data_IF_885765991274
#
_entry.id   IF_885765991274
#
_cell.length_a   1.000
_cell.length_b   1.000
_cell.length_c   1.000
_cell.angle_alpha   90.00
_cell.angle_beta   90.00
_cell.angle_gamma   90.00
#
_symmetry.space_group_name_H-M   'P 1'
#
loop_
_entity.id
_entity.type
_entity.pdbx_description
1 polymer ?
#
# COMPACT_ATOMS: atom_id res chain seq x y z
N UNK A 1 -8.99 1.79 -11.98
CA UNK A 1 -8.38 1.89 -13.72
C UNK A 1 -7.15 2.52 -13.44
N UNK A 2 -5.91 2.23 -13.74
CA UNK A 2 -4.34 2.68 -13.66
C UNK A 2 -4.20 2.71 -15.28
N UNK A 3 -3.84 4.62 -15.03
CA UNK A 3 -3.10 5.03 -16.86
C UNK A 3 -1.42 5.25 -16.39
N UNK A 4 -0.85 5.11 -17.42
CA UNK A 4 0.80 5.71 -17.93
C UNK A 4 0.62 6.64 -18.02
N UNK A 5 1.50 7.69 -17.80
CA UNK A 5 1.29 9.07 -18.55
C UNK A 5 3.02 9.08 -18.37
N UNK A 6 3.46 9.58 -19.85
CA UNK A 6 4.74 9.62 -20.11
C UNK A 6 5.01 11.39 -20.00
N UNK A 7 3.70 12.12 -19.79
CA UNK A 7 4.17 13.78 -19.78
C UNK A 7 3.43 14.17 -18.75
N UNK A 8 3.48 15.11 -17.79
CA UNK A 8 2.68 15.49 -16.53
C UNK A 8 1.98 16.62 -16.76
N UNK A 9 1.52 17.18 -17.98
CA UNK A 9 0.66 17.98 -18.42
C UNK A 9 -0.80 17.09 -18.80
N UNK A 10 -0.93 16.14 -18.35
CA UNK A 10 -1.69 15.45 -18.68
C UNK A 10 -2.44 14.45 -17.62
N UNK A 11 -1.92 14.95 -16.63
CA UNK A 11 -2.00 14.06 -15.08
C UNK A 11 -3.45 14.59 -14.92
N UNK A 12 -3.74 15.83 -14.44
CA UNK A 12 -4.86 16.33 -14.26
C UNK A 12 -5.77 15.94 -15.07
N UNK A 13 -6.19 16.25 -16.21
CA UNK A 13 -7.33 15.96 -17.32
C UNK A 13 -7.60 14.35 -17.03
N UNK A 14 -6.80 13.50 -16.12
CA UNK A 14 -6.76 12.10 -16.08
C UNK A 14 -7.55 11.69 -14.69
N UNK A 15 -7.24 13.27 -14.12
CA UNK A 15 -7.78 13.04 -12.61
C UNK A 15 -9.14 13.17 -12.60
N UNK A 16 -9.04 14.59 -13.31
CA UNK A 16 -10.56 14.47 -13.74
C UNK A 16 -11.56 13.97 -14.54
N UNK A 17 -11.03 12.49 -14.99
CA UNK A 17 -11.48 11.83 -15.80
C UNK A 17 -12.04 10.19 -15.04
N UNK A 18 -11.95 10.32 -13.59
CA UNK A 18 -11.96 9.69 -12.67
C UNK A 18 -10.54 8.58 -12.54
N UNK A 19 -9.66 8.80 -13.26
CA UNK A 19 -8.76 7.88 -13.06
C UNK A 19 -8.14 7.57 -11.51
N UNK A 20 -8.14 6.16 -11.12
CA UNK A 20 -8.09 6.11 -9.59
C UNK A 20 -6.41 6.31 -9.24
N UNK A 21 -5.30 5.72 -9.63
CA UNK A 21 -3.52 5.94 -10.00
C UNK A 21 -3.42 5.98 -11.67
N UNK A 22 -2.50 7.26 -11.59
CA UNK A 22 -1.64 7.41 -12.51
C UNK A 22 -0.10 7.76 -12.35
N UNK A 23 0.18 6.72 -12.99
CA UNK A 23 1.54 6.54 -13.06
C UNK A 23 2.67 7.15 -13.60
N UNK A 24 3.93 8.14 -13.61
CA UNK A 24 4.62 8.98 -14.08
C UNK A 24 5.86 8.03 -13.71
N UNK A 25 6.39 7.27 -14.79
CA UNK A 25 7.41 6.40 -14.99
C UNK A 25 8.69 7.10 -14.18
N UNK A 26 9.05 7.83 -15.50
CA UNK A 26 9.98 8.71 -15.10
C UNK A 26 10.30 9.22 -13.81
N UNK A 27 8.94 9.73 -13.06
CA UNK A 27 9.49 10.39 -11.73
C UNK A 27 9.50 9.20 -10.51
N UNK A 28 9.29 8.19 -10.83
CA UNK A 28 9.46 7.01 -10.30
C UNK A 28 11.06 6.56 -9.87
N UNK A 29 11.07 6.58 -11.32
CA UNK A 29 12.40 6.10 -11.87
C UNK A 29 13.27 6.88 -11.05
N UNK A 30 13.54 8.25 -11.22
CA UNK A 30 13.88 9.05 -10.19
C UNK A 30 14.02 8.66 -9.24
N UNK A 31 12.71 9.07 -8.16
CA UNK A 31 13.21 8.78 -6.88
C UNK A 31 13.65 7.52 -6.18
N UNK A 32 13.50 6.29 -7.75
CA UNK A 32 14.05 5.03 -6.87
C UNK A 32 15.47 5.15 -6.68
N UNK A 33 16.07 5.90 -8.04
CA UNK A 33 17.73 6.31 -7.96
C UNK A 33 18.00 7.14 -6.95
N UNK A 34 17.86 7.97 -6.59
CA UNK A 34 17.89 8.97 -5.73
C UNK A 34 17.47 8.16 -4.24
N UNK A 35 16.88 7.54 -4.12
CA UNK A 35 16.80 6.64 -2.61
C UNK A 35 17.95 5.37 -2.32
N UNK A 36 18.07 4.73 -3.52
CA UNK A 36 19.13 3.37 -3.92
C UNK A 36 20.39 3.89 -3.27
N UNK A 37 20.58 4.96 -3.97
CA UNK A 37 21.80 5.74 -3.40
C UNK A 37 22.34 5.41 -2.16
N UNK A 38 20.91 6.30 -1.19
CA UNK A 38 21.71 5.90 0.55
C UNK A 38 20.84 4.57 0.83
N UNK A 39 20.45 3.65 0.11
CA UNK A 39 19.51 2.64 0.84
C UNK A 39 19.95 1.20 0.06
N UNK A 40 21.48 1.30 0.07
CA UNK A 40 22.03 -0.09 -0.83
C UNK A 40 21.45 -1.52 -0.17
N UNK A 41 20.14 -2.06 -1.58
CA UNK A 41 19.42 -3.07 -1.75
C UNK A 41 18.69 -2.76 -1.95
N UNK A 42 17.41 -1.35 -1.65
CA UNK A 42 16.13 -0.99 -1.63
C UNK A 42 15.81 -1.74 -3.08
N UNK A 43 16.82 -1.51 -4.27
CA UNK A 43 16.02 -1.88 -6.00
C UNK A 43 15.95 -3.08 -5.60
N UNK A 44 16.80 -4.07 -5.12
CA UNK A 44 16.19 -5.71 -5.17
C UNK A 44 15.02 -6.10 -4.43
N UNK A 45 15.03 -5.54 -3.12
CA UNK A 45 13.47 -5.46 -2.42
C UNK A 45 12.40 -5.03 -3.04
N UNK A 46 12.49 -4.06 -4.22
CA UNK A 46 11.47 -3.40 -4.54
C UNK A 46 11.20 -4.42 -5.86
N UNK A 47 12.13 -5.21 -6.83
CA UNK A 47 12.40 -6.58 -7.68
C UNK A 47 11.05 -7.51 -7.02
N UNK A 48 11.57 -7.65 -5.95
CA UNK A 48 11.23 -9.20 -5.39
C UNK A 48 9.80 -8.98 -5.07
N UNK A 49 9.42 -7.84 -3.96
CA UNK A 49 8.04 -7.77 -4.25
C UNK A 49 7.43 -7.40 -4.97
N UNK A 50 7.59 -6.71 -5.98
CA UNK A 50 6.83 -6.38 -7.32
C UNK A 50 6.67 -7.25 -8.55
N UNK A 51 7.94 -8.52 -8.58
CA UNK A 51 7.72 -9.46 -9.65
C UNK A 51 6.91 -10.64 -9.12
N UNK A 52 6.56 -10.34 -7.69
CA UNK A 52 6.06 -12.05 -6.43
C UNK A 52 6.52 -12.64 -6.85
N UNK A 53 8.24 -13.05 -7.31
CA UNK A 53 9.07 -14.82 -7.35
C UNK A 53 9.74 -15.17 -6.39
N UNK A 54 9.68 -14.48 -5.12
CA UNK A 54 9.63 -15.03 -3.53
C UNK A 54 8.28 -15.09 -3.03
N UNK A 55 6.99 -14.81 -3.66
CA UNK A 55 5.67 -15.05 -3.08
C UNK A 55 5.51 -14.09 -1.80
N UNK A 56 6.03 -12.93 -2.29
CA UNK A 56 5.69 -11.30 -0.46
C UNK A 56 5.50 -10.51 -2.01
N UNK A 57 4.20 -9.80 -1.37
CA UNK A 57 3.68 -9.25 -2.29
C UNK A 57 2.78 -7.72 -1.76
N UNK A 58 2.55 -6.57 -2.13
CA UNK A 58 1.46 -5.37 -1.53
C UNK A 58 0.09 -6.27 -1.83
N UNK A 59 -0.40 -5.99 -0.98
CA UNK A 59 -1.75 -5.90 -0.78
C UNK A 59 -2.55 -5.31 -0.47
N UNK A 60 -3.55 -4.55 -0.96
CA UNK A 60 -4.94 -3.42 -0.28
C UNK A 60 -5.82 -4.25 -0.40
N UNK A 61 -6.72 -4.31 0.67
CA UNK A 61 -7.99 -4.22 1.40
C UNK A 61 -8.18 -3.49 2.12
N UNK A 62 -9.74 -3.61 2.15
CA UNK A 62 -11.02 -2.64 3.31
C UNK A 62 -10.67 -3.54 4.87
N UNK A 63 -10.66 -3.14 5.67
CA UNK A 63 -10.22 -3.86 6.96
C UNK A 63 -11.50 -3.98 7.04
N UNK A 64 -12.14 -5.65 7.86
CA UNK A 64 -13.49 -6.21 8.16
C UNK A 64 -13.94 -4.96 9.25
N UNK A 65 -15.55 -4.51 9.32
CA UNK A 65 -15.93 -3.88 10.26
C UNK A 65 -15.77 -5.04 11.80
N UNK A 66 -15.59 -6.13 11.45
CA UNK A 66 -15.28 -6.61 13.33
C UNK A 66 -13.81 -5.70 13.67
N UNK A 67 -13.03 -5.22 12.84
CA UNK A 67 -11.76 -5.04 13.96
C UNK A 67 -11.60 -2.93 14.09
N UNK A 68 -12.74 -2.60 13.93
CA UNK A 68 -13.30 -1.04 14.25
C UNK A 68 -13.31 -0.90 15.64
N UNK A 69 -12.48 0.14 15.76
CA UNK A 69 -12.03 0.68 17.24
C UNK A 69 -11.23 -0.04 18.31
N UNK A 70 -10.68 -0.96 17.18
CA UNK A 70 -9.26 -2.05 17.80
C UNK A 70 -7.69 -0.89 17.10
N UNK A 71 -7.14 -0.77 17.52
CA UNK A 71 -5.93 -0.06 17.77
C UNK A 71 -4.72 -1.08 16.39
N UNK A 72 -4.46 -0.34 15.71
CA UNK A 72 -3.24 -0.47 14.48
C UNK A 72 -2.06 -1.57 15.13
N UNK A 73 -1.57 -1.24 16.73
CA UNK A 73 -1.30 -2.32 17.14
C UNK A 73 -1.44 -3.78 17.20
N UNK A 74 -2.82 -4.13 17.65
CA UNK A 74 -3.53 -4.85 17.54
C UNK A 74 -3.36 -6.12 16.60
N UNK A 75 -3.97 -5.25 15.18
CA UNK A 75 -3.83 -5.40 13.88
C UNK A 75 -2.73 -6.23 14.31
N UNK A 76 -1.76 -5.17 13.73
CA UNK A 76 -0.02 -5.82 13.46
C UNK A 76 0.07 -6.86 14.47
N UNK A 77 -0.15 -6.96 15.51
CA UNK A 77 0.23 -8.11 16.01
C UNK A 77 -0.52 -9.49 15.44
N UNK A 78 -1.63 -9.31 15.13
CA UNK A 78 -2.92 -10.43 14.57
C UNK A 78 -2.26 -11.31 13.34
N UNK A 79 -1.50 -10.37 12.23
CA UNK A 79 -1.27 -9.97 10.98
C UNK A 79 0.37 -10.98 10.93
N UNK A 80 0.51 -10.09 11.60
CA UNK A 80 2.31 -10.81 11.59
C UNK A 80 2.06 -12.72 12.54
N UNK A 81 1.50 -12.90 13.59
CA UNK A 81 1.28 -14.15 14.26
C UNK A 81 0.43 -15.26 13.22
N UNK A 82 -0.48 -14.46 12.52
CA UNK A 82 -1.34 -15.38 11.83
C UNK A 82 -1.47 -15.36 10.37
N UNK A 83 -0.83 -14.13 9.56
CA UNK A 83 -1.50 -14.22 8.48
C UNK A 83 0.63 -13.97 7.69
N UNK A 84 1.24 -13.69 8.35
CA UNK A 84 2.91 -13.94 8.42
C UNK A 84 2.79 -12.15 7.32
N UNK A 85 2.37 -11.10 7.69
CA UNK A 85 1.95 -10.10 7.15
C UNK A 85 2.09 -8.96 7.78
N UNK A 86 2.64 -7.56 7.31
CA UNK A 86 3.26 -6.95 7.84
C UNK A 86 2.06 -5.28 7.42
N UNK A 87 1.16 -4.71 8.12
CA UNK A 87 0.82 -3.45 8.12
C UNK A 87 1.71 -2.22 7.33
N UNK A 88 1.96 -1.50 6.22
CA UNK A 88 2.52 -0.88 5.63
C UNK A 88 1.74 0.59 5.64
N UNK A 89 0.52 0.41 5.56
CA UNK A 89 -0.31 1.96 5.70
C UNK A 89 -1.38 1.45 5.82
N UNK A 90 -2.04 2.87 6.11
CA UNK A 90 -3.91 2.43 6.31
C UNK A 90 -3.92 3.96 5.74
N UNK A 91 -5.16 3.98 5.20
CA UNK A 91 -5.76 5.06 4.62
C UNK A 91 -7.73 5.53 4.59
N UNK A 92 -7.53 6.06 5.28
CA UNK A 92 -9.01 6.67 5.52
C UNK A 92 -10.09 6.66 4.27
N UNK A 93 -11.35 6.79 4.67
CA UNK A 93 -12.38 7.37 4.14
C UNK A 93 -12.12 8.41 3.18
N UNK A 94 -11.56 9.15 3.70
CA UNK A 94 -11.21 10.57 2.90
C UNK A 94 -9.67 10.48 2.53
N UNK A 95 -9.65 9.35 1.94
CA UNK A 95 -8.19 9.11 1.09
C UNK A 95 -7.04 9.75 2.30
N UNK A 96 -7.25 10.22 2.76
CA UNK A 96 -5.84 10.37 3.89
C UNK A 96 -4.91 9.45 4.09
N UNK A 97 -3.74 8.76 3.22
CA UNK A 97 -2.96 7.99 3.56
C UNK A 97 -1.71 8.03 4.51
N UNK A 98 -1.81 7.26 5.95
CA UNK A 98 -0.53 7.57 6.43
C UNK A 98 0.08 5.82 6.45
N UNK A 99 1.48 6.39 5.47
CA UNK A 99 2.40 4.96 5.56
C UNK A 99 3.22 4.96 7.31
N UNK A 100 3.76 3.62 7.89
CA UNK A 100 3.65 3.40 8.45
C UNK A 100 2.72 4.04 9.99
N UNK A 101 1.68 3.51 10.05
CA UNK A 101 0.74 4.17 11.06
C UNK A 101 1.25 4.15 12.69
N UNK A 102 0.63 4.89 13.35
CA UNK A 102 1.15 4.95 14.60
C UNK A 102 0.57 3.60 15.50
N UNK A 103 0.91 2.73 16.38
CA UNK A 103 0.55 1.88 17.03
C UNK A 103 -0.69 2.21 17.55
N UNK A 104 -1.13 3.42 18.28
CA UNK A 104 -2.37 4.05 18.71
C UNK A 104 -3.61 4.23 18.09
N UNK A 105 -3.28 4.62 16.87
CA UNK A 105 -4.25 4.86 16.53
C UNK A 105 -5.27 3.70 16.13
N UNK A 106 -6.77 4.06 16.21
CA UNK A 106 -7.95 3.71 16.39
C UNK A 106 -8.16 3.19 14.58
N UNK A 107 -8.61 2.15 14.82
CA UNK A 107 -9.78 1.38 12.96
C UNK A 107 -10.83 2.32 13.21
N UNK A 108 -10.92 2.51 11.76
CA UNK A 108 -12.30 3.50 11.32
C UNK A 108 -13.37 2.16 10.29
N UNK A 109 -14.55 2.82 10.46
CA UNK A 109 -15.39 1.81 9.33
C UNK A 109 -14.80 2.50 7.52
N UNK A 110 -14.43 1.80 7.09
CA UNK A 110 -13.79 1.59 5.51
C UNK A 110 -12.49 1.99 5.64
N UNK A 111 -12.01 1.68 6.39
CA UNK A 111 -10.53 1.74 6.04
C UNK A 111 -9.95 0.93 5.37
N UNK A 112 -8.92 1.37 4.62
CA UNK A 112 -7.75 0.50 3.62
C UNK A 112 -6.78 0.40 4.11
N UNK A 113 -6.30 -0.73 4.03
CA UNK A 113 -4.82 -0.87 4.83
C UNK A 113 -3.77 -1.47 3.19
N UNK A 114 -2.51 -1.60 3.00
CA UNK A 114 -1.73 -1.73 2.17
C UNK A 114 -1.35 -2.61 3.17
N UNK A 115 -0.81 -4.05 2.71
CA UNK A 115 -0.59 -4.92 3.61
C UNK A 115 0.98 -5.66 2.59
N UNK A 116 2.23 -6.28 3.39
CA UNK A 116 3.50 -6.50 2.63
C UNK A 116 3.07 -7.89 3.05
N UNK A 117 3.13 -8.87 2.68
CA UNK A 117 3.16 -10.43 3.09
C UNK A 117 2.92 -11.23 1.86
N UNK A 118 2.18 -12.55 2.00
CA UNK A 118 2.64 -13.73 1.13
C UNK A 118 1.06 -14.17 0.70
N UNK A 119 0.01 -13.83 1.09
CA UNK A 119 -1.44 -13.41 0.57
C UNK A 119 -2.31 -12.90 1.28
N UNK A 120 -3.41 -11.91 0.54
CA UNK A 120 -4.40 -11.56 1.55
C UNK A 120 -4.82 -11.73 2.54
N UNK A 121 -5.20 -11.66 3.76
CA UNK A 121 -5.85 -12.35 5.26
C UNK A 121 -6.91 -13.19 4.62
N UNK A 122 -7.70 -14.62 4.93
CA UNK A 122 -8.95 -15.13 4.19
C UNK A 122 -10.26 -13.62 5.24
N UNK A 123 -11.38 -13.52 4.43
CA UNK A 123 -12.43 -13.03 4.54
C UNK A 123 -11.92 -12.01 4.43
N UNK A 124 -11.36 -11.13 3.80
CA UNK A 124 -10.60 -9.76 3.80
C UNK A 124 -11.16 -9.43 2.24
N UNK A 125 -11.69 -8.15 1.94
CA UNK A 125 -12.38 -7.75 0.37
C UNK A 125 -10.89 -6.95 0.24
N UNK A 126 -10.30 -7.69 -1.30
CA UNK A 126 -9.32 -7.28 -1.77
C UNK A 126 -10.00 -6.16 -2.20
N UNK A 127 -9.31 -4.97 -3.29
CA UNK A 127 -9.89 -3.79 -3.66
C UNK A 127 -8.71 -4.10 -5.10
#
# INVERSE_FOLDING_TARGET
TVAEVTTRQNEDMLRMAGIEEIVVGDRYAGMILGSATRNPGLVRVLDEILTTEIGCAFYTAIIPEELVGQRVADLQDELRRNHKATVISIEDKENNLTVNPTYDKLITKGDRVVLLGNHCPKGWESV
#
